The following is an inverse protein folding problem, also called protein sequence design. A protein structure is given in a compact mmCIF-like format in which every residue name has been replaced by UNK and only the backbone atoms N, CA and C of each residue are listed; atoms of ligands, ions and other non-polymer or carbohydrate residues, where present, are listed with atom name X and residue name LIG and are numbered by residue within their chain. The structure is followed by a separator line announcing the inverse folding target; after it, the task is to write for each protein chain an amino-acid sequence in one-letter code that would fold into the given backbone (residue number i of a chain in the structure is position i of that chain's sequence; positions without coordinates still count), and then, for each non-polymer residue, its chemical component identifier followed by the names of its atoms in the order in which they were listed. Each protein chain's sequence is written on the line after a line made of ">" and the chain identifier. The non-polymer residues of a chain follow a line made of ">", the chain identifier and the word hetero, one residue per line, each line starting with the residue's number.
data_IF_829166903411
#
_entry.id   IF_829166903411
#
_cell.length_a   1.000
_cell.length_b   1.000
_cell.length_c   1.000
_cell.angle_alpha   90.00
_cell.angle_beta   90.00
_cell.angle_gamma   90.00
#
_symmetry.space_group_name_H-M   'P 1'
#
loop_
_entity.id
_entity.type
_entity.pdbx_description
1 polymer ?
#
# COMPACT_ATOMS: atom_id res chain seq x y z
N UNK A 1 -24.09 -13.36 -21.60
CA UNK A 1 -22.93 -13.63 -20.87
C UNK A 1 -23.68 -12.56 -19.22
N UNK A 2 -23.94 -13.73 -18.16
CA UNK A 2 -24.18 -12.65 -16.92
C UNK A 2 -23.56 -12.02 -16.43
N UNK A 3 -23.35 -10.37 -16.65
CA UNK A 3 -22.07 -9.53 -15.63
C UNK A 3 -22.52 -10.39 -14.64
N UNK A 4 -21.58 -10.83 -14.22
CA UNK A 4 -21.76 -11.29 -12.12
C UNK A 4 -21.37 -10.05 -11.80
N UNK A 5 -22.42 -8.96 -11.10
CA UNK A 5 -22.00 -7.82 -10.38
C UNK A 5 -20.75 -8.21 -9.62
N UNK A 6 -19.86 -7.41 -9.66
CA UNK A 6 -19.26 -7.81 -8.67
C UNK A 6 -19.50 -7.43 -7.19
N UNK A 7 -19.16 -7.95 -5.99
CA UNK A 7 -19.35 -7.92 -4.47
C UNK A 7 -18.15 -6.87 -4.61
N UNK A 8 -18.35 -5.06 -4.10
CA UNK A 8 -17.08 -4.31 -4.09
C UNK A 8 -16.96 -4.92 -2.16
N UNK A 9 -15.34 -5.12 -2.45
CA UNK A 9 -14.33 -5.57 -1.39
C UNK A 9 -13.35 -4.12 -0.85
N UNK A 10 -14.01 -3.89 0.24
CA UNK A 10 -13.08 -3.09 0.91
C UNK A 10 -12.29 -4.03 1.76
N UNK A 11 -10.52 -3.65 1.50
CA UNK A 11 -9.49 -4.99 1.96
C UNK A 11 -8.77 -4.23 3.35
N UNK A 12 -8.54 -5.28 3.89
CA UNK A 12 -8.17 -4.86 5.54
C UNK A 12 -6.72 -4.50 5.10
N UNK A 13 -5.62 -4.63 4.38
CA UNK A 13 -4.54 -4.43 3.95
C UNK A 13 -3.56 -5.18 2.98
N UNK A 14 -2.97 -3.93 1.99
CA UNK A 14 -2.07 -4.27 1.34
C UNK A 14 -0.36 -3.09 1.70
N UNK A 15 0.45 -3.73 0.52
CA UNK A 15 1.49 -2.78 0.54
C UNK A 15 1.89 -2.50 -1.08
N UNK A 16 0.85 -1.95 -1.17
CA UNK A 16 0.79 -0.91 -2.83
C UNK A 16 2.09 -0.15 -2.83
N UNK A 17 2.11 0.48 -1.20
CA UNK A 17 2.72 1.68 -1.20
C UNK A 17 4.31 1.40 -1.30
N UNK A 18 4.40 0.68 -0.64
CA UNK A 18 6.17 -0.16 -0.48
C UNK A 18 6.49 -0.67 -2.09
N UNK A 19 5.37 -1.48 -2.64
CA UNK A 19 5.98 -1.62 -4.22
C UNK A 19 6.38 -0.31 -4.75
N UNK A 20 5.39 0.29 -4.44
CA UNK A 20 5.84 2.04 -5.65
C UNK A 20 7.31 2.11 -5.17
N UNK A 21 6.97 2.18 -3.65
CA UNK A 21 8.31 2.97 -3.11
C UNK A 21 9.04 2.72 -3.82
N UNK A 22 9.69 1.34 -3.68
CA UNK A 22 10.81 0.37 -3.56
C UNK A 22 10.81 0.17 -5.80
N UNK A 23 9.88 1.26 -6.20
CA UNK A 23 10.42 1.11 -7.66
C UNK A 23 11.14 2.17 -7.98
N UNK A 24 12.14 1.81 -8.96
CA UNK A 24 13.31 2.67 -10.01
C UNK A 24 12.58 3.66 -10.79
N UNK A 25 11.57 3.70 -11.12
CA UNK A 25 10.61 4.59 -11.65
C UNK A 25 11.09 6.04 -10.91
N UNK A 26 10.52 6.55 -12.53
CA UNK A 26 10.36 7.97 -11.71
C UNK A 26 8.89 8.48 -11.40
N UNK A 27 8.23 7.91 -12.37
CA UNK A 27 6.83 8.06 -12.47
C UNK A 27 6.13 7.17 -11.49
N UNK A 28 6.04 6.96 -10.36
CA UNK A 28 5.48 5.44 -9.51
C UNK A 28 4.16 5.75 -9.61
N UNK A 29 3.28 6.86 -9.65
CA UNK A 29 1.70 6.97 -9.76
C UNK A 29 1.26 6.38 -11.13
N UNK A 30 2.17 6.30 -12.27
CA UNK A 30 1.98 5.94 -13.87
C UNK A 30 2.15 4.37 -13.40
N UNK A 31 2.90 4.18 -12.76
CA UNK A 31 3.04 2.54 -12.48
C UNK A 31 1.57 1.90 -11.82
N UNK A 32 1.23 2.74 -10.67
CA UNK A 32 -0.14 2.69 -10.23
C UNK A 32 -1.60 2.42 -10.99
N UNK A 33 -1.50 3.83 -12.04
CA UNK A 33 -2.47 4.52 -12.81
C UNK A 33 -2.86 3.65 -14.23
N UNK A 34 -1.81 3.36 -14.79
CA UNK A 34 -1.77 2.46 -16.23
C UNK A 34 -1.74 0.59 -15.85
N UNK A 35 -1.34 0.75 -14.80
CA UNK A 35 -0.81 -0.77 -14.14
C UNK A 35 0.53 -1.04 -14.91
N UNK A 36 1.32 -1.75 -14.25
CA UNK A 36 2.33 -2.46 -14.71
C UNK A 36 2.30 -4.20 -15.35
N UNK A 37 3.17 -4.76 -15.65
CA UNK A 37 3.55 -6.30 -15.16
C UNK A 37 4.14 -6.45 -14.03
N UNK A 38 3.49 -7.61 -12.89
CA UNK A 38 3.59 -7.75 -11.83
C UNK A 38 2.99 -6.77 -10.75
N UNK A 39 3.38 -7.05 -9.52
CA UNK A 39 2.44 -6.50 -8.16
C UNK A 39 0.41 -7.17 -8.25
N UNK A 40 0.24 -6.48 -7.09
CA UNK A 40 -0.79 -7.47 -6.74
C UNK A 40 -2.38 -6.46 -7.76
N UNK A 41 -1.77 -5.11 -6.73
CA UNK A 41 -2.99 -4.06 -6.74
C UNK A 41 -2.02 -2.96 -7.62
N UNK A 42 -3.34 -2.58 -8.89
CA UNK A 42 -2.72 -1.10 -9.48
C UNK A 42 -4.67 -0.92 -10.20
N UNK A 43 -4.32 0.33 -11.02
CA UNK A 43 -5.88 0.70 -10.42
C UNK A 43 -6.90 0.00 -11.99
N UNK A 44 -6.24 -0.22 -13.12
CA UNK A 44 -6.93 -1.84 -13.86
C UNK A 44 -7.51 -2.56 -13.28
N UNK A 45 -6.34 -3.14 -12.23
CA UNK A 45 -7.01 -4.69 -11.77
C UNK A 45 -7.65 -4.49 -10.79
N UNK A 46 -7.76 -3.05 -10.05
CA UNK A 46 -8.75 -2.73 -9.05
C UNK A 46 -9.71 -2.53 -9.41
N UNK A 47 -10.11 -2.03 -10.61
CA UNK A 47 -11.64 -1.97 -11.31
C UNK A 47 -11.96 -3.39 -11.98
N UNK A 48 -11.09 -4.11 -12.51
CA UNK A 48 -11.38 -5.46 -12.89
C UNK A 48 -11.79 -5.86 -11.78
N UNK A 49 -11.54 -6.51 -10.68
CA UNK A 49 -11.30 -7.46 -9.67
C UNK A 49 -12.32 -6.89 -8.77
N UNK A 50 -13.27 -5.58 -8.22
CA UNK A 50 -13.86 -4.72 -7.39
C UNK A 50 -13.48 -4.39 -6.26
N UNK A 51 -11.69 -4.35 -6.43
CA UNK A 51 -11.27 -3.41 -5.23
C UNK A 51 -11.96 -2.53 -5.25
N UNK A 52 -12.51 -1.50 -4.07
CA UNK A 52 -13.32 -0.71 -4.04
C UNK A 52 -12.74 0.04 -3.07
N UNK A 53 -11.58 -0.32 -2.28
CA UNK A 53 -10.83 0.18 -1.35
C UNK A 53 -10.54 -0.61 -0.20
N UNK A 54 -9.40 0.39 0.39
CA UNK A 54 -8.45 -0.93 1.29
C UNK A 54 -7.49 0.01 2.56
N UNK A 55 -7.24 -0.60 3.17
CA UNK A 55 -5.39 -0.18 4.49
C UNK A 55 -5.05 0.02 3.66
N UNK A 56 -3.61 1.09 3.12
CA UNK A 56 -2.93 1.21 2.06
C UNK A 56 -1.55 1.30 3.26
N UNK A 57 -0.92 0.35 3.54
CA UNK A 57 -0.11 0.55 4.21
C UNK A 57 1.32 0.97 4.15
N UNK A 58 2.07 2.04 5.42
CA UNK A 58 3.74 2.40 5.39
C UNK A 58 4.07 1.70 6.48
N UNK A 59 4.80 0.96 5.87
CA UNK A 59 5.42 -0.20 6.52
C UNK A 59 7.36 0.53 6.51
N UNK A 60 7.89 0.87 7.05
CA UNK A 60 9.25 0.73 7.45
C UNK A 60 10.22 -0.62 6.98
N UNK A 61 10.42 -0.26 5.88
CA UNK A 61 11.09 -1.71 5.19
C UNK A 61 12.68 -1.70 6.09
N UNK A 62 13.08 -3.34 6.54
CA UNK A 62 14.58 -3.25 7.78
C UNK A 62 15.87 -2.79 6.24
N UNK A 63 16.62 -2.09 7.26
CA UNK A 63 17.45 -0.87 6.05
C UNK A 63 18.88 -2.16 5.59
N UNK A 64 18.76 -3.30 6.32
CA UNK A 64 19.65 -4.42 5.46
C UNK A 64 18.48 -5.09 4.16
N UNK A 65 19.09 -4.99 3.07
CA UNK A 65 18.18 -5.85 2.54
C UNK A 65 17.92 -7.38 2.36
N UNK A 66 17.04 -7.63 3.15
CA UNK A 66 16.65 -9.06 3.34
C UNK A 66 17.21 -10.00 2.40
N UNK A 67 18.19 -10.77 2.21
CA UNK A 67 18.48 -11.46 1.27
C UNK A 67 17.05 -11.77 0.23
N UNK A 68 16.87 -11.33 -1.44
CA UNK A 68 15.60 -11.62 -1.53
C UNK A 68 15.27 -13.01 -1.40
N UNK A 69 16.48 -14.09 -1.36
CA UNK A 69 15.98 -15.56 -1.38
C UNK A 69 16.45 -15.95 0.04
N UNK A 70 15.87 -15.97 0.89
CA UNK A 70 16.04 -15.72 2.60
C UNK A 70 15.23 -16.02 2.84
N UNK A 71 13.80 -15.75 2.22
CA UNK A 71 12.54 -16.59 2.96
C UNK A 71 12.78 -18.56 2.97
N UNK A 72 12.84 -18.69 4.26
CA UNK A 72 12.85 -20.63 4.63
C UNK A 72 11.81 -20.81 3.66
N UNK A 73 12.27 -21.68 2.76
CA UNK A 73 10.69 -22.83 1.75
C UNK A 73 9.67 -23.31 3.22
N UNK A 74 10.08 -23.20 4.32
CA UNK A 74 8.77 -23.39 5.17
C UNK A 74 9.59 -22.39 6.40
N UNK A 75 8.30 -21.91 7.12
CA UNK A 75 8.18 -21.39 8.29
C UNK A 75 9.09 -22.22 9.46
N UNK A 76 9.88 -21.60 10.15
CA UNK A 76 10.94 -21.61 11.23
C UNK A 76 10.03 -21.12 12.86
N UNK A 77 9.90 -22.20 13.79
CA UNK A 77 9.09 -20.78 14.77
C UNK A 77 10.38 -20.31 15.35
N UNK A 78 11.69 -21.08 14.43
CA UNK A 78 13.03 -19.93 15.13
C UNK A 78 13.89 -19.01 14.19
N UNK A 79 12.86 -18.10 13.36
CA UNK A 79 13.34 -17.16 12.66
C UNK A 79 13.81 -16.00 13.40
N UNK A 80 14.83 -15.21 13.27
CA UNK A 80 15.58 -14.68 14.42
C UNK A 80 14.26 -13.07 13.95
N UNK A 81 14.52 -12.16 14.96
CA UNK A 81 13.55 -10.68 14.83
C UNK A 81 14.72 -9.78 13.63
N UNK A 82 14.04 -9.62 13.16
CA UNK A 82 15.39 -8.72 12.30
C UNK A 82 15.72 -7.41 13.36
N UNK A 83 16.69 -6.99 13.02
CA UNK A 83 17.19 -5.93 14.00
C UNK A 83 16.19 -4.50 13.98
N UNK A 84 16.15 -3.56 15.12
CA UNK A 84 15.35 -2.62 14.90
C UNK A 84 15.86 -1.56 14.15
N UNK A 85 14.78 -0.90 13.44
CA UNK A 85 14.93 -0.52 12.41
C UNK A 85 15.26 1.23 13.07
N UNK A 86 16.59 1.74 12.54
CA UNK A 86 16.40 3.56 13.25
C UNK A 86 15.74 4.66 12.68
N UNK A 87 14.90 4.96 13.93
CA UNK A 87 14.14 6.52 13.73
C UNK A 87 14.19 7.24 12.49
N UNK A 88 14.76 7.45 11.96
CA UNK A 88 15.68 8.72 10.87
C UNK A 88 15.09 7.66 9.60
N UNK A 89 15.76 6.77 9.58
CA UNK A 89 15.60 5.73 8.66
C UNK A 89 14.06 5.21 8.73
N UNK A 90 13.21 5.34 9.35
CA UNK A 90 12.16 4.47 9.29
C UNK A 90 11.17 6.05 8.89
N UNK A 91 11.09 7.23 9.69
CA UNK A 91 11.22 8.21 9.44
C UNK A 91 10.71 9.23 7.61
N UNK A 92 12.43 7.97 7.13
CA UNK A 92 12.32 8.82 5.35
C UNK A 92 11.72 7.95 4.83
N UNK A 93 11.49 6.32 5.21
CA UNK A 93 10.48 5.40 4.10
C UNK A 93 9.22 5.86 4.37
N UNK A 94 8.52 5.64 5.54
CA UNK A 94 7.19 6.88 5.87
C UNK A 94 6.79 7.56 5.40
N UNK A 95 7.50 9.08 5.59
CA UNK A 95 6.92 10.31 4.39
C UNK A 95 7.41 9.98 2.85
N UNK A 96 7.77 9.13 2.69
CA UNK A 96 8.22 8.61 0.80
C UNK A 96 6.70 8.27 0.65
N UNK A 97 6.40 7.03 1.19
CA UNK A 97 4.97 6.40 1.10
C UNK A 97 4.07 7.03 1.22
N UNK A 98 3.48 7.84 2.58
CA UNK A 98 2.76 8.68 2.88
C UNK A 98 2.51 9.68 1.49
N UNK A 99 3.77 10.57 0.94
CA UNK A 99 3.74 11.14 -0.24
C UNK A 99 3.45 10.50 -1.53
N UNK A 100 3.54 9.49 -1.37
CA UNK A 100 2.86 8.67 -2.97
C UNK A 100 1.39 8.34 -3.11
N UNK A 101 0.96 8.02 -1.54
CA UNK A 101 -0.10 7.98 -1.24
C UNK A 101 -1.38 9.35 -1.66
N UNK A 102 -0.63 10.21 -1.26
CA UNK A 102 -1.25 11.59 -1.94
C UNK A 102 -0.98 12.08 -2.84
N UNK A 103 0.23 11.75 -3.69
CA UNK A 103 0.29 12.09 -4.99
C UNK A 103 -0.52 11.08 -6.04
N UNK A 104 -1.11 9.83 -5.58
CA UNK A 104 -2.28 9.57 -6.43
C UNK A 104 -3.09 9.94 -6.22
N UNK A 105 -3.76 10.09 -4.79
CA UNK A 105 -5.19 11.12 -4.77
C UNK A 105 -5.10 12.56 -5.45
N UNK A 106 -3.95 13.08 -5.43
CA UNK A 106 -4.17 14.38 -6.26
C UNK A 106 -4.21 14.00 -7.55
N UNK A 107 -3.72 12.76 -8.22
CA UNK A 107 -3.67 12.40 -9.80
C UNK A 107 -5.33 12.14 -9.83
N UNK A 108 -6.09 11.76 -8.76
CA UNK A 108 -7.51 11.33 -9.04
C UNK A 108 -7.76 9.87 -8.99
N UNK A 109 -6.33 9.06 -8.76
CA UNK A 109 -6.25 7.24 -8.76
C UNK A 109 -7.00 6.91 -7.87
N UNK A 110 -7.59 6.89 -6.68
CA UNK A 110 -7.85 6.84 -5.58
C UNK A 110 -8.80 8.19 -4.65
N UNK A 111 -8.92 7.73 -2.88
CA UNK A 111 -9.41 9.39 -2.17
C UNK A 111 -9.46 8.66 -0.85
N UNK A 112 -8.21 9.61 -0.27
CA UNK A 112 -7.56 9.57 1.19
C UNK A 112 -8.79 9.85 1.63
N UNK A 113 -9.37 8.65 2.29
CA UNK A 113 -10.54 8.94 3.57
C UNK A 113 -9.97 9.04 4.50
N UNK A 114 -10.85 9.79 5.69
CA UNK A 114 -10.68 10.04 7.25
C UNK A 114 -11.26 9.57 8.29
N UNK A 115 -12.49 9.25 7.39
CA UNK A 115 -13.98 8.69 8.48
C UNK A 115 -14.45 7.22 7.45
N UNK A 116 -15.51 6.73 8.07
CA UNK A 116 -16.14 5.29 8.01
C UNK A 116 -16.99 6.24 6.89
N UNK A 117 -17.67 7.37 7.00
CA UNK A 117 -18.41 8.27 5.78
C UNK A 117 -17.31 8.39 4.60
N UNK A 118 -16.35 9.17 4.59
CA UNK A 118 -15.46 8.98 3.52
C UNK A 118 -15.57 7.97 2.99
N UNK A 119 -15.14 6.76 3.60
CA UNK A 119 -15.45 5.50 3.29
C UNK A 119 -16.28 5.31 1.88
N UNK A 120 -17.60 5.24 2.61
CA UNK A 120 -18.88 4.89 2.11
C UNK A 120 -18.93 6.44 0.89
N UNK A 121 -18.60 7.18 0.76
CA UNK A 121 -18.71 8.22 -0.17
C UNK A 121 -18.25 7.96 -1.21
N UNK A 122 -16.33 7.64 -0.85
CA UNK A 122 -15.43 7.17 -2.25
C UNK A 122 -16.19 6.07 -2.97
N UNK A 123 -16.33 5.02 -2.29
CA UNK A 123 -16.80 3.77 -3.19
C UNK A 123 -18.03 3.68 -3.63
N UNK A 124 -19.12 4.78 -2.92
CA UNK A 124 -20.37 5.13 -4.02
C UNK A 124 -20.04 5.77 -4.68
N UNK A 125 -19.00 7.06 -4.94
CA UNK A 125 -18.37 7.34 -6.29
C UNK A 125 -17.95 6.95 -7.25
N UNK A 126 -17.43 5.69 -7.00
CA UNK A 126 -16.43 4.56 -7.97
C UNK A 126 -14.92 4.71 -7.54
N UNK A 127 -14.72 5.64 -6.59
CA UNK A 127 -13.25 6.15 -6.14
C UNK A 127 -13.06 4.59 -5.51
N UNK A 128 -11.35 4.42 -5.85
CA UNK A 128 -10.40 3.53 -4.54
C UNK A 128 -10.71 4.33 -3.47
N UNK A 129 -11.28 3.85 -2.05
CA UNK A 129 -11.53 4.32 -0.93
C UNK A 129 -10.11 4.17 -0.06
N UNK A 130 -8.83 4.74 0.13
CA UNK A 130 -7.67 4.62 0.80
C UNK A 130 -7.58 5.11 1.79
N UNK A 131 -7.39 4.20 3.20
CA UNK A 131 -7.06 4.32 4.76
C UNK A 131 -5.85 4.35 4.55
N UNK A 132 -5.48 5.72 5.00
CA UNK A 132 -3.70 5.84 5.36
C UNK A 132 -3.55 4.82 6.64
N UNK A 133 -2.85 3.87 6.67
CA UNK A 133 -2.60 2.64 7.53
C UNK A 133 -1.08 2.99 8.16
N UNK A 134 -0.32 3.02 9.51
CA UNK A 134 0.46 2.71 9.48
C UNK A 134 1.13 1.38 10.44
N UNK A 135 1.99 0.96 9.71
CA UNK A 135 2.45 -0.62 9.80
C UNK A 135 4.05 -0.58 10.27
N UNK A 136 3.92 -0.45 11.52
CA UNK A 136 5.26 -0.87 12.38
C UNK A 136 5.49 1.13 12.78
N UNK A 137 5.36 1.27 14.39
CA UNK A 137 5.64 2.73 14.46
C UNK A 137 7.28 3.12 14.60
N UNK A 138 7.99 3.28 13.85
CA UNK A 138 9.12 3.40 14.15
C UNK A 138 9.59 4.70 13.80
N UNK A 139 8.66 5.27 13.02
CA UNK A 139 8.51 6.38 12.77
C UNK A 139 8.44 7.58 13.85
N UNK A 140 7.58 7.08 14.72
CA UNK A 140 6.99 7.94 15.74
C UNK A 140 8.26 8.35 17.00
N UNK A 141 7.91 9.75 17.44
CA UNK A 141 9.02 9.38 18.85
C UNK A 141 8.44 8.52 19.71
N UNK A 142 9.53 8.19 20.63
CA UNK A 142 8.81 7.91 21.97
C UNK A 142 8.95 8.39 22.92
N UNK A 143 8.29 9.85 22.65
CA UNK A 143 7.31 10.36 23.65
C UNK A 143 5.63 10.89 23.38
#
# INVERSE_FOLDING_TARGET
>A
MTETDLVPVFDGHNDTLLRLYQSKDTDVEKLFIEGKSGGHIDLPRAKAGGFAGGMFAIFPPPVEKSRRGAVPLAPSAAEPLPPEVPRDEALTSTIAMASILFRLERAGALTVCRSAGDVRGAMAQGSIAAVFHIEGVEAIDPE
#
